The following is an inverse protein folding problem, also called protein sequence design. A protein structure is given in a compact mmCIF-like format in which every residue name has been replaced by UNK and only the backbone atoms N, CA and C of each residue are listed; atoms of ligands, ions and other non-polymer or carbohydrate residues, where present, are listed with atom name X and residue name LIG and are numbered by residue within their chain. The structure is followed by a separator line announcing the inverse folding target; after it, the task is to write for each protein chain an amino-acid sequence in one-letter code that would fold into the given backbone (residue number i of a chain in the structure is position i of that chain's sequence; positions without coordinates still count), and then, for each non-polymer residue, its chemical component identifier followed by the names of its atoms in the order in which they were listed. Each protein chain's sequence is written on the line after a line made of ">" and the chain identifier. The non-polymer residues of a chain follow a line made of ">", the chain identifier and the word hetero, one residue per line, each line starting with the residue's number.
data_IF_834868196630
#
_entry.id   IF_834868196630
#
_cell.length_a   1.000
_cell.length_b   1.000
_cell.length_c   1.000
_cell.angle_alpha   90.00
_cell.angle_beta   90.00
_cell.angle_gamma   90.00
#
_symmetry.space_group_name_H-M   'P 1'
#
loop_
_entity.id
_entity.type
_entity.pdbx_description
1 polymer ?
#
# COMPACT_ATOMS: atom_id res chain seq x y z
N UNK A 1 12.58 -12.26 8.91
CA UNK A 1 11.41 -10.59 8.88
C UNK A 1 11.41 -10.43 7.06
N UNK A 2 9.90 -10.75 6.61
CA UNK A 2 9.30 -10.81 5.94
C UNK A 2 8.80 -8.75 5.60
N UNK A 3 9.61 -8.21 5.25
CA UNK A 3 9.27 -7.19 4.44
C UNK A 3 8.83 -7.29 3.53
N UNK A 4 7.22 -6.81 2.84
CA UNK A 4 6.49 -7.15 1.81
C UNK A 4 5.83 -5.31 1.63
N UNK A 5 6.31 -5.19 0.23
CA UNK A 5 6.13 -3.75 -0.59
C UNK A 5 5.88 -3.85 -1.34
N UNK A 6 4.40 -3.57 -1.92
CA UNK A 6 4.24 -2.78 -3.35
C UNK A 6 5.04 -1.86 -3.75
N UNK A 7 5.85 -1.98 -4.40
CA UNK A 7 6.50 -0.85 -5.71
C UNK A 7 7.10 -1.40 -6.98
N UNK A 8 6.08 -1.30 -7.95
CA UNK A 8 6.40 -1.35 -9.33
C UNK A 8 7.77 -0.26 -9.74
N UNK A 9 9.17 -1.42 -10.35
CA UNK A 9 9.96 -0.95 -11.12
C UNK A 9 10.68 -1.78 -11.97
N UNK A 10 10.53 -1.80 -13.38
CA UNK A 10 11.72 -3.17 -13.50
C UNK A 10 11.93 -2.23 -15.09
N UNK A 11 13.21 -2.41 -15.72
CA UNK A 11 13.75 -2.25 -16.81
C UNK A 11 14.90 -0.76 -17.11
N UNK A 12 15.82 -0.54 -17.39
CA UNK A 12 17.04 -1.74 -18.05
C UNK A 12 18.44 -0.97 -18.00
N UNK A 13 19.58 -1.65 -18.50
CA UNK A 13 20.55 -1.49 -18.74
C UNK A 13 21.69 -1.13 -18.19
N UNK A 14 22.58 -2.59 -17.73
CA UNK A 14 23.98 -3.03 -17.91
C UNK A 14 24.59 -2.17 -16.77
N UNK A 15 25.24 -2.41 -16.21
CA UNK A 15 26.92 -2.26 -15.29
C UNK A 15 26.70 -1.57 -14.11
N UNK A 16 26.67 -2.56 -13.16
CA UNK A 16 28.04 -2.28 -12.12
C UNK A 16 27.40 -1.36 -10.99
N UNK A 17 26.18 -1.20 -10.46
CA UNK A 17 26.29 -0.06 -8.84
C UNK A 17 24.99 -1.20 -7.93
N UNK A 18 25.70 -1.92 -7.10
CA UNK A 18 25.63 -2.54 -6.16
C UNK A 18 25.72 -1.33 -5.19
N UNK A 19 24.39 -0.49 -5.26
CA UNK A 19 23.76 0.65 -4.46
C UNK A 19 23.56 -0.19 -3.31
N UNK A 20 24.41 0.12 -2.31
CA UNK A 20 23.76 -0.21 -1.04
C UNK A 20 23.42 0.64 -0.40
N UNK A 21 21.78 0.56 -0.73
CA UNK A 21 20.45 1.00 0.08
C UNK A 21 19.45 -0.11 0.77
N UNK A 22 20.74 0.15 2.10
CA UNK A 22 19.18 -0.92 3.15
C UNK A 22 18.24 -0.50 3.68
N UNK A 23 17.48 0.32 2.81
CA UNK A 23 15.96 0.02 2.58
C UNK A 23 15.31 -0.54 1.50
N UNK A 24 15.60 -1.40 1.41
CA UNK A 24 15.16 -2.55 -0.31
C UNK A 24 15.17 -3.89 -0.03
N UNK A 25 14.49 -4.23 0.91
CA UNK A 25 14.47 -5.83 0.98
C UNK A 25 12.83 -5.79 1.34
N UNK A 26 11.74 -4.95 0.49
CA UNK A 26 10.92 -5.71 0.48
C UNK A 26 9.94 -6.16 -0.13
N UNK A 27 9.47 -7.62 -0.34
CA UNK A 27 8.93 -8.17 -1.37
C UNK A 27 7.96 -7.41 -2.38
N UNK A 28 8.46 -6.98 -3.30
CA UNK A 28 7.07 -6.27 -4.47
C UNK A 28 5.80 -7.37 -5.26
N UNK A 29 4.84 -7.47 -4.54
CA UNK A 29 3.48 -8.29 -4.86
C UNK A 29 3.07 -7.17 -6.11
N UNK A 30 3.48 -6.60 -6.62
CA UNK A 30 3.11 -5.29 -7.71
C UNK A 30 2.06 -4.72 -7.81
N UNK A 31 0.72 -4.84 -8.82
CA UNK A 31 -0.51 -4.13 -8.25
C UNK A 31 -1.68 -5.26 -8.14
N UNK A 32 -2.55 -5.15 -7.12
CA UNK A 32 -3.46 -6.14 -6.67
C UNK A 32 -4.59 -6.56 -8.42
N UNK A 33 -4.97 -7.50 -8.25
CA UNK A 33 -5.88 -7.41 -9.63
C UNK A 33 -7.40 -6.85 -9.25
N UNK A 34 -7.32 -6.88 -8.02
CA UNK A 34 -8.52 -6.34 -7.52
C UNK A 34 -9.01 -4.89 -7.46
N UNK A 35 -9.71 -4.25 -8.26
CA UNK A 35 -9.52 -2.55 -8.73
C UNK A 35 -11.01 -1.91 -7.87
N UNK A 36 -10.75 -0.99 -6.60
CA UNK A 36 -12.05 -0.57 -6.47
C UNK A 36 -12.29 0.65 -6.73
N UNK A 37 -13.96 0.54 -7.53
CA UNK A 37 -14.52 1.73 -8.44
C UNK A 37 -15.75 2.27 -7.48
N UNK A 38 -15.68 3.57 -7.86
CA UNK A 38 -16.86 3.94 -6.21
C UNK A 38 -17.42 4.70 -6.75
N UNK A 39 -18.43 5.34 -6.29
CA UNK A 39 -19.09 6.87 -6.75
C UNK A 39 -18.76 8.22 -5.78
N UNK A 40 -18.58 9.15 -6.41
CA UNK A 40 -18.45 10.46 -5.21
C UNK A 40 -19.49 10.08 -4.33
N UNK A 41 -19.10 10.43 -2.80
CA UNK A 41 -20.22 10.21 -1.92
C UNK A 41 -20.48 9.11 -1.03
N UNK A 42 -20.37 7.91 -2.09
CA UNK A 42 -20.30 6.78 -1.89
C UNK A 42 -19.15 6.40 -0.71
N UNK A 43 -19.93 5.59 0.81
CA UNK A 43 -18.41 4.84 1.36
C UNK A 43 -17.55 3.91 0.59
N UNK A 44 -16.01 3.78 1.24
CA UNK A 44 -15.50 2.51 0.88
C UNK A 44 -14.77 1.83 1.77
N UNK A 45 -14.67 1.08 1.63
CA UNK A 45 -13.57 0.11 2.59
C UNK A 45 -12.40 -0.35 1.57
N UNK A 46 -11.29 0.00 1.78
CA UNK A 46 -10.25 -0.86 1.01
C UNK A 46 -9.09 -1.42 2.32
N UNK A 47 -9.39 -2.66 1.83
CA UNK A 47 -8.49 -3.70 2.88
C UNK A 47 -7.38 -3.81 1.81
N UNK A 48 -6.22 -4.36 2.70
CA UNK A 48 -4.62 -4.44 2.24
C UNK A 48 -4.75 -5.86 1.76
N UNK A 49 -4.71 -6.23 0.51
CA UNK A 49 -4.54 -7.26 -0.53
C UNK A 49 -3.68 -8.18 0.19
N UNK A 50 -2.54 -8.15 0.84
CA UNK A 50 -1.37 -8.75 1.41
C UNK A 50 -2.08 -10.29 1.84
N UNK A 51 -2.57 -9.76 2.88
CA UNK A 51 -3.80 -10.43 3.78
C UNK A 51 -5.20 -11.71 3.10
N UNK A 52 -4.84 -11.68 1.88
CA UNK A 52 -6.14 -11.72 0.60
C UNK A 52 -6.06 -12.76 0.27
N UNK A 53 -4.86 -12.91 -0.35
CA UNK A 53 -4.16 -13.76 -0.73
C UNK A 53 -2.84 -14.55 -1.42
N UNK A 54 -1.42 -13.31 -0.72
CA UNK A 54 -0.34 -12.94 -0.99
C UNK A 54 0.37 -13.86 0.01
N UNK A 55 0.20 -13.28 1.56
CA UNK A 55 0.85 -14.22 2.45
C UNK A 55 -0.13 -14.87 3.33
N UNK A 56 0.14 -16.13 4.16
CA UNK A 56 -0.45 -17.09 4.46
C UNK A 56 -0.41 -16.39 6.00
N UNK A 57 -0.93 -15.09 6.36
CA UNK A 57 -1.20 -14.83 7.76
C UNK A 57 -2.24 -14.12 7.68
N UNK A 58 -3.16 -13.58 8.49
CA UNK A 58 -4.04 -12.36 8.89
C UNK A 58 -3.52 -11.07 9.57
N UNK A 59 -3.94 -9.83 9.98
CA UNK A 59 -4.34 -8.81 10.07
C UNK A 59 -3.28 -9.13 11.90
N UNK A 60 -4.39 -9.60 12.66
CA UNK A 60 -3.88 -9.78 13.85
C UNK A 60 -2.71 -10.86 14.33
N UNK A 61 -2.32 -11.72 13.22
CA UNK A 61 -1.18 -12.49 12.98
C UNK A 61 -0.20 -11.90 13.08
N UNK A 62 -0.34 -10.60 12.27
CA UNK A 62 1.09 -9.92 11.63
C UNK A 62 1.64 -9.39 12.65
N UNK A 63 0.12 -8.30 13.70
CA UNK A 63 0.72 -7.80 14.79
C UNK A 63 0.89 -8.43 15.96
N UNK A 64 0.62 -9.59 16.28
CA UNK A 64 1.26 -10.48 17.23
C UNK A 64 2.72 -10.73 17.24
N UNK A 65 2.90 -11.14 15.89
CA UNK A 65 4.48 -10.82 15.78
C UNK A 65 5.43 -10.13 15.93
N UNK A 66 4.77 -8.20 15.94
CA UNK A 66 5.23 -7.29 16.01
C UNK A 66 5.43 -6.88 14.34
N UNK A 67 4.97 -6.90 13.68
CA UNK A 67 4.79 -6.08 12.54
C UNK A 67 3.88 -4.93 12.35
N UNK A 68 3.96 -3.76 11.99
CA UNK A 68 3.03 -3.05 11.71
C UNK A 68 2.54 -2.85 10.27
N UNK A 69 1.34 -2.18 10.26
CA UNK A 69 0.47 -2.23 9.10
C UNK A 69 0.97 -0.77 8.80
N UNK A 70 1.78 -0.27 7.49
CA UNK A 70 1.61 1.00 6.97
C UNK A 70 1.16 1.07 5.25
N UNK A 71 0.73 2.58 5.64
CA UNK A 71 -0.46 2.22 4.26
C UNK A 71 0.58 3.80 3.35
N UNK A 72 0.90 4.07 2.12
CA UNK A 72 1.39 4.63 1.34
C UNK A 72 0.06 4.91 0.33
N UNK A 73 0.27 6.17 -0.74
CA UNK A 73 -0.55 6.95 -1.44
C UNK A 73 0.55 7.13 -2.57
N UNK A 74 0.07 6.88 -4.12
CA UNK A 74 0.93 7.47 -4.66
C UNK A 74 -0.36 8.02 -5.98
N UNK A 75 -0.30 9.34 -6.32
CA UNK A 75 -1.28 10.10 -7.53
C UNK A 75 -1.46 9.33 -8.57
N UNK A 76 -0.58 8.75 -9.08
CA UNK A 76 -0.69 7.67 -10.69
C UNK A 76 -0.64 9.02 -11.74
N UNK A 77 -0.20 10.21 -11.34
CA UNK A 77 0.32 11.22 -12.56
C UNK A 77 1.20 10.70 -13.05
N UNK A 78 2.18 9.86 -12.82
CA UNK A 78 4.11 9.44 -13.71
C UNK A 78 4.75 8.84 -13.42
N UNK A 79 5.80 8.16 -13.87
CA UNK A 79 6.02 7.02 -13.70
C UNK A 79 7.28 7.88 -12.97
N UNK A 80 6.92 8.28 -12.18
CA UNK A 80 8.06 8.72 -10.37
C UNK A 80 7.37 9.81 -9.15
N UNK A 81 6.05 9.22 -9.16
CA UNK A 81 5.14 9.84 -8.06
C UNK A 81 5.75 9.44 -6.68
N UNK A 82 6.54 9.56 -6.31
CA UNK A 82 6.91 9.93 -4.32
C UNK A 82 5.38 8.48 -3.69
N UNK A 83 5.78 7.68 -3.42
CA UNK A 83 4.96 7.02 -2.09
C UNK A 83 4.85 7.75 -1.10
N UNK A 84 3.85 8.95 -0.84
CA UNK A 84 4.06 9.28 0.55
C UNK A 84 2.88 8.86 1.78
N UNK A 85 3.38 8.55 2.82
CA UNK A 85 2.59 7.94 4.04
C UNK A 85 1.43 9.26 4.21
N UNK A 86 0.37 7.87 4.32
CA UNK A 86 -1.25 8.93 4.59
C UNK A 86 -1.51 8.96 5.55
N UNK A 87 -1.55 10.95 5.72
CA UNK A 87 -2.23 11.45 6.80
C UNK A 87 -3.81 10.59 7.21
N UNK A 88 -4.19 9.95 8.66
CA UNK A 88 -5.45 9.85 9.05
C UNK A 88 -6.03 10.83 9.60
N UNK A 89 -6.81 11.49 9.23
CA UNK A 89 -8.03 12.74 10.04
C UNK A 89 -8.90 12.08 10.70
N UNK A 90 -8.90 10.67 10.62
CA UNK A 90 -10.21 10.01 11.55
C UNK A 90 -11.71 10.40 11.21
N UNK A 91 -11.83 11.65 10.52
CA UNK A 91 -13.22 11.94 10.78
C UNK A 91 -13.67 11.13 9.00
N UNK A 92 -13.06 11.37 8.05
CA UNK A 92 -13.36 11.02 6.73
C UNK A 92 -12.47 9.97 5.78
N UNK A 93 -11.37 10.50 6.44
CA UNK A 93 -10.19 9.11 6.48
C UNK A 93 -9.91 8.41 7.37
N UNK A 94 -9.71 7.25 7.91
CA UNK A 94 -9.45 6.26 8.95
C UNK A 94 -8.52 4.74 8.35
N UNK A 95 -7.66 4.93 9.32
CA UNK A 95 -7.28 3.43 9.35
C UNK A 95 -8.42 2.51 10.62
N UNK A 96 -8.76 1.30 9.62
CA UNK A 96 -9.18 0.32 10.65
C UNK A 96 -8.65 -0.64 10.70
N UNK A 97 -7.97 -1.59 11.31
CA UNK A 97 -7.32 -2.82 11.33
C UNK A 97 -6.32 -3.20 9.71
N UNK A 98 -6.89 -3.67 8.95
CA UNK A 98 -5.92 -4.01 7.54
C UNK A 98 -7.09 -3.21 6.75
N UNK A 99 -7.51 -2.09 7.04
CA UNK A 99 -8.38 -1.25 5.84
C UNK A 99 -8.40 0.03 6.26
N UNK A 100 -8.40 0.80 5.20
CA UNK A 100 -8.64 2.16 4.85
C UNK A 100 -10.29 2.43 4.91
N UNK A 101 -11.04 3.24 5.98
CA UNK A 101 -12.29 3.75 5.11
C UNK A 101 -12.08 5.22 4.97
N UNK A 102 -13.01 5.55 3.66
CA UNK A 102 -13.34 6.62 3.09
C UNK A 102 -14.79 6.63 3.13
N UNK A 103 -15.41 8.07 3.89
CA UNK A 103 -16.38 8.32 4.69
C UNK A 103 -16.90 9.54 4.44
N UNK A 104 -16.61 10.36 3.47
CA UNK A 104 -17.02 9.93 2.37
C UNK A 104 -16.01 9.64 1.33
N UNK A 105 -16.12 9.01 0.38
CA UNK A 105 -14.98 9.00 -0.85
C UNK A 105 -15.31 10.07 -1.23
N UNK A 106 -14.54 10.81 -2.38
CA UNK A 106 -14.16 11.78 -3.05
C UNK A 106 -13.13 11.78 -4.24
N UNK A 107 -13.33 12.60 -5.05
CA UNK A 107 -12.34 12.28 -6.46
C UNK A 107 -11.16 12.83 -6.22
N UNK A 108 -10.82 13.50 -4.93
CA UNK A 108 -9.46 13.88 -4.52
C UNK A 108 -8.62 12.42 -3.78
N UNK A 109 -9.85 11.44 -3.61
CA UNK A 109 -8.91 10.05 -2.99
C UNK A 109 -8.40 8.87 -4.54
N UNK A 110 -8.64 9.56 -5.54
CA UNK A 110 -8.28 8.70 -6.88
C UNK A 110 -6.51 8.37 -6.52
N UNK A 111 -6.18 6.93 -7.15
CA UNK A 111 -4.46 7.05 -6.38
C UNK A 111 -4.42 5.43 -6.46
N UNK A 112 -3.01 5.08 -6.44
CA UNK A 112 -2.54 3.78 -6.07
C UNK A 112 -2.74 3.98 -4.31
N UNK A 113 -2.79 3.04 -3.91
CA UNK A 113 -2.33 2.68 -2.32
C UNK A 113 -1.76 1.38 -2.08
N UNK A 114 -0.39 1.92 -1.82
CA UNK A 114 0.16 0.48 -1.64
C UNK A 114 0.23 -0.04 0.48
N UNK A 115 -0.12 -1.05 0.61
CA UNK A 115 -0.22 -1.68 2.17
C UNK A 115 1.18 -2.34 1.85
N UNK A 116 2.05 -2.07 3.76
CA UNK A 116 3.50 -2.31 3.63
C UNK A 116 3.28 -2.54 4.98
N UNK A 117 3.99 -3.92 5.00
CA UNK A 117 4.48 -4.69 6.60
C UNK A 117 5.69 -4.97 6.89
N UNK A 118 5.84 -4.21 8.31
CA UNK A 118 7.23 -3.60 8.30
C UNK A 118 7.17 -4.24 9.95
#
# INVERSE_FOLDING_TARGET
>A
NITSCFSLFFFFSLSLFISLSIVDLCTDWSVDYLKYRVLQGEPVRLKCALFYGYIRANYSQAQSVGLSLMWYRSTGLGHGDFEEPISFNGVRMSKEEDAIWFRPADLQDVGLYSCVLR
#
